data_IF_728237212604
#
_entry.id   IF_728237212604
#
_cell.length_a   1.000
_cell.length_b   1.000
_cell.length_c   1.000
_cell.angle_alpha   90.00
_cell.angle_beta   90.00
_cell.angle_gamma   90.00
#
_symmetry.space_group_name_H-M   'P 1'
#
loop_
_entity.id
_entity.type
_entity.pdbx_description
1 polymer ?
#
# COMPACT_ATOMS: atom_id res chain seq x y z
N UNK A 1 -51.47 -29.33 33.55
CA UNK A 1 -51.22 -28.58 32.96
C UNK A 1 -50.06 -27.85 33.72
N UNK A 2 -48.81 -27.79 32.79
CA UNK A 2 -47.44 -27.15 33.08
C UNK A 2 -46.71 -27.00 34.20
N UNK A 3 -45.28 -27.05 34.22
CA UNK A 3 -43.98 -26.20 33.59
C UNK A 3 -43.04 -26.90 33.69
N UNK A 4 -42.25 -27.21 32.47
CA UNK A 4 -41.06 -27.33 32.12
C UNK A 4 -39.99 -26.10 32.81
N UNK A 5 -39.51 -26.22 33.44
CA UNK A 5 -38.42 -25.07 33.92
C UNK A 5 -37.13 -25.44 33.10
N UNK A 6 -37.19 -24.97 31.46
CA UNK A 6 -35.58 -24.78 31.09
C UNK A 6 -34.51 -24.26 31.40
N UNK A 7 -33.13 -25.01 31.42
CA UNK A 7 -31.90 -24.73 31.49
C UNK A 7 -31.65 -23.72 30.55
N UNK A 8 -31.11 -22.43 30.59
CA UNK A 8 -31.02 -21.78 30.06
C UNK A 8 -29.18 -21.73 29.61
N UNK A 9 -28.83 -22.63 28.90
CA UNK A 9 -27.03 -22.38 28.70
C UNK A 9 -26.59 -21.27 28.05
N UNK A 10 -25.97 -20.37 28.60
CA UNK A 10 -25.25 -19.35 28.52
C UNK A 10 -24.16 -19.65 27.49
N UNK A 11 -24.41 -19.64 25.93
CA UNK A 11 -23.67 -19.88 24.80
C UNK A 11 -23.09 -18.73 24.42
N UNK A 12 -21.54 -18.26 25.53
CA UNK A 12 -20.98 -17.25 25.04
C UNK A 12 -20.30 -17.81 23.95
N UNK A 13 -20.52 -17.05 22.55
CA UNK A 13 -20.37 -16.74 21.29
C UNK A 13 -19.44 -16.24 21.49
N UNK A 14 -18.21 -17.01 21.24
CA UNK A 14 -16.71 -16.33 21.21
C UNK A 14 -16.58 -15.79 20.09
N UNK A 15 -16.95 -14.55 19.71
CA UNK A 15 -16.39 -14.09 18.34
C UNK A 15 -14.64 -13.91 18.48
N UNK A 16 -14.46 -14.94 17.45
CA UNK A 16 -12.71 -15.36 17.04
C UNK A 16 -13.31 -14.09 15.79
N UNK A 17 -12.62 -13.15 16.46
CA UNK A 17 -11.67 -12.07 15.17
C UNK A 17 -10.81 -12.63 14.39
N UNK A 18 -11.41 -12.89 13.20
CA UNK A 18 -11.09 -14.07 12.10
C UNK A 18 -9.87 -13.38 11.33
N UNK A 19 -8.73 -13.28 12.40
CA UNK A 19 -7.36 -13.16 11.82
C UNK A 19 -7.03 -14.00 10.79
N UNK A 20 -8.10 -12.74 9.80
CA UNK A 20 -7.67 -13.30 7.93
C UNK A 20 -5.89 -13.54 7.85
N UNK A 21 -5.16 -13.58 7.23
CA UNK A 21 -4.29 -13.54 7.23
C UNK A 21 -4.09 -12.50 5.79
N UNK A 22 -3.08 -11.19 6.00
CA UNK A 22 -3.08 -10.28 4.97
C UNK A 22 -2.86 -10.77 3.67
N UNK A 23 -3.14 -9.91 3.16
CA UNK A 23 -2.73 -10.34 1.35
C UNK A 23 -1.14 -10.73 1.13
N UNK A 24 -0.42 -9.33 1.93
CA UNK A 24 0.66 -9.05 1.33
C UNK A 24 1.25 -10.69 2.06
N UNK A 25 0.76 -11.19 3.22
CA UNK A 25 0.93 -12.46 4.13
C UNK A 25 1.18 -13.58 2.89
N UNK A 26 -0.18 -13.74 2.46
CA UNK A 26 -0.20 -14.76 1.68
C UNK A 26 0.40 -14.65 0.56
N UNK A 27 0.60 -13.72 -0.34
CA UNK A 27 1.63 -13.45 -1.65
C UNK A 27 3.11 -13.67 -1.02
N UNK A 28 3.42 -13.25 0.27
CA UNK A 28 5.69 -13.48 0.84
C UNK A 28 5.43 -14.28 1.89
N UNK A 29 5.05 -14.60 2.64
CA UNK A 29 4.87 -15.69 3.74
C UNK A 29 5.57 -14.70 5.08
N UNK A 30 6.03 -15.68 5.47
CA UNK A 30 6.91 -14.88 7.11
C UNK A 30 7.94 -14.67 6.60
N UNK A 31 8.49 -14.76 5.40
CA UNK A 31 10.01 -14.53 5.33
C UNK A 31 10.54 -12.89 5.18
N UNK A 32 11.86 -12.52 5.18
CA UNK A 32 11.84 -11.56 5.29
C UNK A 32 11.27 -10.69 4.00
N UNK A 33 11.31 -9.38 4.56
CA UNK A 33 10.50 -8.36 3.61
C UNK A 33 11.30 -7.99 2.18
N UNK A 34 10.43 -8.45 1.16
CA UNK A 34 11.37 -8.58 -0.53
C UNK A 34 11.76 -7.15 -0.96
N UNK A 35 13.54 -7.53 -1.06
CA UNK A 35 14.25 -6.42 -1.13
C UNK A 35 14.58 -6.09 -2.53
N UNK A 36 15.38 -5.06 -2.83
CA UNK A 36 15.31 -4.94 -4.08
C UNK A 36 16.49 -5.94 -5.44
N UNK A 37 15.81 -6.52 -6.30
CA UNK A 37 16.62 -6.92 -7.03
C UNK A 37 17.70 -6.70 -7.34
N UNK A 38 18.55 -8.02 -7.78
CA UNK A 38 20.03 -7.59 -8.40
C UNK A 38 20.01 -6.20 -9.33
N UNK A 39 21.21 -5.43 -9.27
CA UNK A 39 21.23 -4.24 -9.68
C UNK A 39 20.48 -3.19 -9.64
N UNK A 40 19.09 -3.35 -9.29
CA UNK A 40 17.77 -2.59 -8.77
C UNK A 40 17.99 -1.81 -7.66
N UNK A 41 17.08 -1.20 -7.80
CA UNK A 41 16.20 -0.61 -5.86
C UNK A 41 15.31 -1.10 -6.14
N UNK A 42 14.25 -1.34 -5.25
CA UNK A 42 12.53 -1.26 -5.07
C UNK A 42 12.13 -0.03 -4.49
N UNK A 43 11.35 0.52 -5.17
CA UNK A 43 10.70 1.63 -4.83
C UNK A 43 9.19 0.64 -4.37
N UNK A 44 8.48 1.46 -2.88
CA UNK A 44 7.19 0.98 -2.91
C UNK A 44 6.57 2.34 -2.52
N UNK A 45 5.42 2.18 -3.48
CA UNK A 45 4.48 3.71 -3.33
C UNK A 45 3.18 2.82 -2.47
N UNK A 46 2.69 3.26 -1.20
CA UNK A 46 1.35 2.75 -0.59
C UNK A 46 0.70 4.11 -0.42
N UNK A 47 -0.81 4.02 -0.61
CA UNK A 47 -1.64 4.59 0.15
C UNK A 47 -1.98 4.15 1.37
N UNK A 48 -2.17 4.69 2.32
CA UNK A 48 -2.94 4.20 3.56
C UNK A 48 -4.65 3.84 3.48
N UNK A 49 -4.83 3.43 4.93
CA UNK A 49 -6.43 3.35 4.48
C UNK A 49 -6.93 4.27 3.92
N UNK A 50 -8.16 4.50 3.31
CA UNK A 50 -9.29 5.26 3.35
C UNK A 50 -10.65 5.37 2.67
N UNK A 51 -11.20 6.01 3.12
CA UNK A 51 -13.01 5.88 3.45
C UNK A 51 -12.94 5.01 1.70
N UNK A 52 -14.72 4.10 1.89
CA UNK A 52 -14.59 3.54 0.36
C UNK A 52 -14.94 4.17 -0.86
N UNK A 53 -15.11 5.61 -0.56
CA UNK A 53 -15.75 6.61 -1.52
C UNK A 53 -14.35 7.76 -2.15
N UNK A 54 -13.57 7.57 -1.54
CA UNK A 54 -12.45 8.36 -1.68
C UNK A 54 -11.43 8.03 -3.04
N UNK A 55 -11.71 8.70 -3.97
CA UNK A 55 -11.32 8.69 -5.53
C UNK A 55 -9.50 7.95 -5.22
N UNK A 56 -9.37 7.04 -6.00
CA UNK A 56 -7.69 6.84 -5.95
C UNK A 56 -6.83 7.89 -6.75
N UNK A 57 -5.79 7.64 -6.31
CA UNK A 57 -4.60 8.55 -6.52
C UNK A 57 -3.78 7.78 -7.76
N UNK A 58 -3.15 8.51 -8.89
CA UNK A 58 -3.07 8.29 -9.87
C UNK A 58 -1.61 8.62 -9.97
N UNK A 59 -0.13 7.61 -9.98
CA UNK A 59 1.36 7.68 -10.09
C UNK A 59 1.76 8.13 -11.39
N UNK A 60 2.74 8.80 -11.89
CA UNK A 60 2.87 8.78 -13.38
C UNK A 60 4.55 8.70 -12.50
N UNK A 61 5.62 8.71 -13.91
CA UNK A 61 7.03 8.64 -13.94
C UNK A 61 7.14 9.22 -15.07
N UNK A 62 7.64 10.91 -14.88
CA UNK A 62 7.54 11.98 -15.35
C UNK A 62 5.96 12.00 -16.41
N UNK A 63 6.36 11.79 -17.61
CA UNK A 63 4.74 11.74 -18.24
C UNK A 63 4.21 10.07 -18.56
N UNK A 64 4.50 9.36 -17.87
CA UNK A 64 4.42 7.85 -18.45
C UNK A 64 3.48 7.11 -17.25
N UNK A 65 2.39 6.85 -17.02
CA UNK A 65 1.37 6.64 -16.49
C UNK A 65 1.94 5.30 -15.62
N UNK A 66 2.42 5.07 -14.38
CA UNK A 66 2.69 3.67 -13.94
C UNK A 66 1.40 2.45 -12.93
N UNK A 67 0.58 3.42 -12.63
CA UNK A 67 -0.25 3.01 -12.10
C UNK A 67 -1.38 3.97 -11.18
N UNK A 68 -2.45 3.56 -10.59
CA UNK A 68 -3.41 3.72 -9.63
C UNK A 68 -3.70 3.12 -7.73
N UNK A 69 -3.62 3.75 -7.33
CA UNK A 69 -3.58 3.09 -5.95
C UNK A 69 -5.23 3.68 -5.07
N UNK A 70 -6.02 2.66 -4.66
CA UNK A 70 -6.80 2.37 -3.75
C UNK A 70 -6.14 2.24 -2.48
N UNK A 71 -8.00 2.86 -1.15
CA UNK A 71 -7.18 2.66 0.31
C UNK A 71 -6.64 1.80 0.39
N UNK A 72 -5.76 1.33 1.01
CA UNK A 72 -4.90 0.26 1.66
C UNK A 72 -4.17 -0.68 0.32
N UNK A 73 -3.59 -0.04 -0.26
CA UNK A 73 -3.28 -1.11 -1.43
C UNK A 73 -1.45 0.27 -1.99
N UNK A 74 -0.75 -0.88 -2.52
CA UNK A 74 0.90 -0.59 -2.59
C UNK A 74 0.66 -1.11 -3.93
N UNK A 75 1.93 -0.55 -4.68
CA UNK A 75 3.05 -0.86 -5.84
C UNK A 75 4.42 -0.84 -5.60
N UNK A 76 5.18 -2.23 -6.41
CA UNK A 76 6.16 -1.81 -6.23
C UNK A 76 6.76 -1.29 -7.88
N UNK A 77 8.13 -0.92 -8.04
CA UNK A 77 8.99 -0.70 -9.16
C UNK A 77 10.17 -0.95 -8.86
N UNK A 78 10.45 -1.71 -9.56
CA UNK A 78 12.17 -2.17 -9.71
C UNK A 78 12.74 -1.35 -10.59
N UNK A 79 13.56 -0.43 -9.99
CA UNK A 79 13.61 0.18 -10.72
C UNK A 79 15.88 0.58 -11.06
N UNK A 80 16.36 0.77 -12.18
CA UNK A 80 17.73 1.15 -12.36
C UNK A 80 18.53 2.11 -11.61
N UNK A 81 19.69 2.16 -11.17
CA UNK A 81 19.61 3.73 -10.47
C UNK A 81 20.22 4.55 -11.31
N UNK A 82 19.13 5.70 -11.25
CA UNK A 82 18.89 6.94 -11.50
C UNK A 82 18.40 7.98 -10.97
N UNK A 83 18.33 8.68 -11.13
CA UNK A 83 16.94 10.02 -10.64
C UNK A 83 16.09 9.61 -11.67
N UNK A 84 14.79 9.47 -10.94
CA UNK A 84 13.26 9.59 -11.14
C UNK A 84 12.13 10.69 -11.15
N UNK A 85 11.77 11.69 -11.57
CA UNK A 85 10.59 11.94 -11.86
C UNK A 85 9.18 11.12 -11.27
N UNK A 86 8.82 11.48 -9.89
CA UNK A 86 7.14 10.51 -9.53
C UNK A 86 6.75 11.75 -9.29
N UNK A 87 5.15 11.76 -9.50
CA UNK A 87 4.51 12.27 -9.32
C UNK A 87 2.96 11.42 -9.26
N UNK A 88 2.16 12.35 -7.82
CA UNK A 88 0.41 11.91 -7.83
C UNK A 88 -0.14 13.05 -8.27
N UNK A 89 -1.50 12.56 -8.80
CA UNK A 89 -2.40 13.56 -9.75
C UNK A 89 -3.56 12.98 -8.42
N UNK A 90 -4.40 13.91 -7.75
CA UNK A 90 -5.43 14.18 -7.59
C UNK A 90 -6.60 14.21 -8.92
N UNK A 91 -7.47 15.07 -8.32
CA UNK A 91 -8.29 15.68 -9.80
C UNK A 91 -8.12 17.06 -10.46
N UNK A 92 -7.26 17.67 -9.34
CA UNK A 92 -7.20 18.75 -9.92
C UNK A 92 -5.46 19.42 -9.81
N UNK A 93 -4.70 18.83 -9.26
CA UNK A 93 -3.16 19.13 -9.62
C UNK A 93 -2.38 17.75 -9.24
N UNK A 94 -1.12 17.76 -9.59
CA UNK A 94 -0.05 16.97 -9.27
C UNK A 94 1.45 17.87 -8.60
N UNK A 95 1.59 16.73 -7.36
CA UNK A 95 2.46 17.10 -7.09
C UNK A 95 3.91 16.40 -7.10
N UNK A 96 4.75 16.89 -7.51
CA UNK A 96 6.35 16.00 -8.32
C UNK A 96 7.53 16.14 -6.93
N UNK A 97 8.17 14.71 -6.97
CA UNK A 97 9.21 14.31 -6.30
C UNK A 97 9.78 13.70 -7.13
N UNK A 98 11.37 14.30 -7.09
CA UNK A 98 12.27 13.76 -7.66
C UNK A 98 13.04 12.79 -6.96
N UNK A 99 12.98 11.74 -7.30
CA UNK A 99 13.93 10.45 -6.47
C UNK A 99 14.89 9.75 -6.92
N UNK A 100 16.08 10.16 -6.44
CA UNK A 100 17.23 9.57 -6.34
C UNK A 100 17.56 7.77 -5.65
N UNK A 101 17.54 6.84 -6.56
CA UNK A 101 17.91 5.42 -6.42
C UNK A 101 19.13 4.80 -6.66
N UNK A 102 19.86 4.17 -5.83
CA UNK A 102 20.87 3.20 -6.03
C UNK A 102 20.57 1.67 -6.01
N UNK A 103 21.34 0.54 -6.81
CA UNK A 103 21.13 -0.46 -6.76
C UNK A 103 21.40 -1.06 -5.10
N UNK A 104 20.68 -2.09 -5.17
CA UNK A 104 20.25 -2.69 -3.81
C UNK A 104 19.26 -1.90 -2.24
N UNK A 105 19.38 -0.58 -3.19
CA UNK A 105 18.41 0.17 -2.00
C UNK A 105 16.92 -0.45 -2.27
N UNK A 106 16.08 -0.18 -0.95
CA UNK A 106 14.73 0.06 -0.70
C UNK A 106 13.62 1.09 -0.46
N UNK A 107 13.33 1.69 -1.02
CA UNK A 107 12.52 2.80 0.24
C UNK A 107 11.13 2.55 -0.28
N UNK A 108 10.41 3.69 0.37
CA UNK A 108 9.09 3.53 0.32
C UNK A 108 8.48 5.48 0.45
N UNK A 109 7.35 5.74 -0.32
CA UNK A 109 6.72 7.23 -0.26
C UNK A 109 5.46 6.92 -0.07
N UNK A 110 5.01 7.35 0.83
CA UNK A 110 3.18 7.65 0.80
C UNK A 110 2.52 8.52 -0.19
N UNK A 111 1.83 7.77 -0.63
CA UNK A 111 0.90 8.83 -1.86
C UNK A 111 -0.14 9.19 -0.64
N UNK A 112 -0.91 10.20 -0.88
CA UNK A 112 -1.70 10.95 -0.09
C UNK A 112 -2.44 11.98 -0.42
N UNK A 113 -3.51 12.53 0.14
CA UNK A 113 -4.50 13.52 -0.91
C UNK A 113 -3.60 14.70 0.67
N UNK A 114 -3.78 15.70 -0.70
CA UNK A 114 -3.06 17.24 -0.20
C UNK A 114 -4.45 18.31 -0.88
N UNK A 115 -4.74 18.51 0.52
CA UNK A 115 -6.41 19.77 0.15
C UNK A 115 -7.43 18.75 -0.36
N UNK A 116 -8.25 19.57 -0.89
CA UNK A 116 -9.78 18.50 -1.20
C UNK A 116 -9.43 17.51 -2.59
N UNK A 117 -8.49 18.19 -3.67
CA UNK A 117 -8.29 17.97 -4.61
C UNK A 117 -7.15 17.26 -5.39
N UNK A 118 -6.32 17.48 -4.47
CA UNK A 118 -4.58 17.01 -5.39
C UNK A 118 -4.18 16.00 -4.29
N UNK A 119 -3.32 15.12 -4.74
CA UNK A 119 -2.28 14.14 -4.21
C UNK A 119 -0.60 14.91 -3.94
N UNK A 120 -0.25 14.22 -3.51
CA UNK A 120 0.82 14.53 -2.79
C UNK A 120 2.26 12.94 -3.06
N UNK A 121 3.17 13.00 -2.66
CA UNK A 121 4.52 11.73 -2.71
C UNK A 121 5.12 12.50 -1.51
N UNK A 122 5.39 11.49 -0.37
CA UNK A 122 6.28 11.86 1.20
C UNK A 122 6.91 10.66 1.42
N UNK A 123 8.23 11.34 1.68
CA UNK A 123 8.74 9.80 2.31
C UNK A 123 8.52 9.20 3.51
N UNK A 124 8.10 7.86 3.99
CA UNK A 124 8.21 7.24 4.66
C UNK A 124 9.58 6.96 5.26
N UNK A 125 9.41 6.17 6.58
CA UNK A 125 10.60 5.52 6.98
C UNK A 125 10.08 4.25 6.57
N UNK A 126 11.48 3.30 6.55
CA UNK A 126 11.52 1.56 6.52
C UNK A 126 10.74 1.02 7.36
N UNK A 127 10.18 1.71 8.59
CA UNK A 127 9.46 1.36 9.22
C UNK A 127 8.13 1.11 9.41
N UNK A 128 7.47 2.15 9.14
CA UNK A 128 6.41 2.63 8.77
C UNK A 128 5.90 1.86 7.08
N UNK A 129 6.87 2.39 6.38
CA UNK A 129 6.61 1.73 4.42
C UNK A 129 6.26 0.18 4.89
N UNK A 130 7.16 -0.67 5.66
CA UNK A 130 6.58 -2.01 5.92
C UNK A 130 5.90 -2.28 6.36
N UNK A 131 5.31 -1.42 7.57
CA UNK A 131 3.88 -1.44 8.24
C UNK A 131 2.73 -1.93 7.03
N UNK A 132 3.36 -0.79 6.32
CA UNK A 132 1.71 -0.49 5.14
C UNK A 132 1.64 -1.39 4.60
N UNK A 133 2.59 -1.70 3.80
CA UNK A 133 2.96 -2.91 2.25
C UNK A 133 2.58 -3.89 3.50
N UNK A 134 3.04 -4.34 4.60
CA UNK A 134 2.07 -5.73 5.16
C UNK A 134 0.66 -5.68 5.53
N UNK A 135 0.24 -4.50 6.01
CA UNK A 135 -1.27 -4.79 5.90
C UNK A 135 -1.92 -4.16 4.50
N UNK A 136 -1.37 -3.48 3.67
CA UNK A 136 -1.70 -3.44 2.00
C UNK A 136 -2.00 -4.53 1.27
N UNK A 137 -2.19 -4.63 0.04
CA UNK A 137 -2.74 -5.10 -0.69
C UNK A 137 -2.31 -4.76 -1.90
N UNK A 138 -1.41 -5.40 -2.84
CA UNK A 138 -0.39 -5.57 -4.18
C UNK A 138 -1.42 -5.15 -5.24
N UNK A 139 -0.76 -3.60 -5.59
CA UNK A 139 -1.82 -3.34 -7.08
C UNK A 139 -0.67 -4.06 -8.43
N UNK A 140 -0.99 -3.74 -9.03
CA UNK A 140 0.15 -3.64 -10.65
C UNK A 140 0.37 -2.57 -11.25
N UNK A 141 1.27 -2.68 -11.64
CA UNK A 141 1.89 -1.43 -12.61
C UNK A 141 1.84 -1.78 -14.23
N UNK A 142 2.34 -0.43 -14.94
CA UNK A 142 2.50 -0.41 -15.97
C UNK A 142 3.54 -0.07 -16.67
N UNK A 143 4.62 -0.04 -15.29
CA UNK A 143 6.24 0.10 -15.49
C UNK A 143 6.80 -0.99 -15.90
N UNK A 144 7.62 -0.96 -17.01
CA UNK A 144 7.95 -2.10 -17.43
C UNK A 144 10.12 -1.16 -17.95
N UNK A 145 10.82 -1.91 -17.10
CA UNK A 145 12.06 -1.29 -17.13
C UNK A 145 12.85 -1.13 -18.31
#
# INVERSE_FOLDING_TARGET
MMKFLGAALLALSLSACQNSQSPWYKAYGTTSFPVAKEGMAALYIVRDTAPPDAPGILISMSRNPVGGLTGSTWMRLDLPPNPYDLRAFGSSESTEVVVTVVAGETRFLLAQPKGTNDAELTWLSQEDGRRLVRAGTQVGTYYNP
#
